data_IF_731399044758
#
_entry.id   IF_731399044758
#
_cell.length_a   1.000
_cell.length_b   1.000
_cell.length_c   1.000
_cell.angle_alpha   90.00
_cell.angle_beta   90.00
_cell.angle_gamma   90.00
#
_symmetry.space_group_name_H-M   'P 1'
#
loop_
_entity.id
_entity.type
_entity.pdbx_description
1 polymer ?
#
# COMPACT_ATOMS: atom_id res chain seq x y z
N UNK A 1 -10.92 -28.09 74.21
CA UNK A 1 -10.38 -29.26 73.53
C UNK A 1 -10.97 -29.47 72.08
N UNK A 2 -10.13 -28.72 70.99
CA UNK A 2 -10.73 -28.90 69.93
C UNK A 2 -11.42 -30.15 69.41
N UNK A 3 -12.34 -30.48 68.90
CA UNK A 3 -12.82 -31.72 68.04
C UNK A 3 -12.05 -32.21 67.15
N UNK A 4 -11.63 -33.72 66.89
CA UNK A 4 -11.54 -34.09 66.10
C UNK A 4 -11.54 -33.70 64.57
N UNK A 5 -12.52 -33.40 64.51
CA UNK A 5 -13.36 -33.05 63.37
C UNK A 5 -13.12 -31.69 62.62
N UNK A 6 -13.00 -30.43 63.41
CA UNK A 6 -12.63 -29.06 63.39
C UNK A 6 -11.37 -29.38 63.09
N UNK A 7 -10.07 -30.26 63.41
CA UNK A 7 -8.97 -29.96 63.08
C UNK A 7 -9.15 -30.34 61.71
N UNK A 8 -9.54 -31.41 61.30
CA UNK A 8 -9.64 -31.86 59.67
C UNK A 8 -10.23 -30.95 59.14
N UNK A 9 -11.03 -30.16 59.05
CA UNK A 9 -12.16 -29.09 58.04
C UNK A 9 -10.93 -28.09 57.88
N UNK A 10 -10.27 -27.32 59.17
CA UNK A 10 -9.36 -26.52 58.79
C UNK A 10 -7.60 -27.09 58.21
N UNK A 11 -7.74 -28.08 58.19
CA UNK A 11 -6.33 -28.90 57.48
C UNK A 11 -6.70 -28.65 56.35
N UNK A 12 -7.78 -29.02 55.64
CA UNK A 12 -8.38 -29.51 54.46
C UNK A 12 -8.94 -27.75 53.40
N UNK A 13 -9.20 -26.59 54.46
CA UNK A 13 -9.12 -25.28 53.71
C UNK A 13 -7.82 -25.20 54.13
N UNK A 14 -6.37 -25.04 54.26
CA UNK A 14 -5.62 -24.73 54.64
C UNK A 14 -5.02 -25.08 53.08
N UNK A 15 -4.85 -26.66 52.87
CA UNK A 15 -4.33 -27.40 51.82
C UNK A 15 -4.65 -26.82 50.39
N UNK A 16 -6.57 -26.54 50.14
CA UNK A 16 -6.89 -25.97 49.89
C UNK A 16 -6.24 -24.53 49.40
N UNK A 17 -6.38 -23.58 50.10
CA UNK A 17 -5.32 -22.58 50.24
C UNK A 17 -4.25 -22.29 49.35
N UNK A 18 -2.97 -23.22 50.20
CA UNK A 18 -1.97 -24.14 50.00
C UNK A 18 -1.75 -23.81 48.50
N UNK A 19 -2.55 -24.52 47.91
CA UNK A 19 -2.29 -24.99 46.41
C UNK A 19 -2.56 -24.16 45.67
N UNK A 20 -4.04 -23.35 45.89
CA UNK A 20 -4.29 -22.40 44.90
C UNK A 20 -3.03 -20.78 44.95
N UNK A 21 -2.17 -20.97 45.97
CA UNK A 21 -1.27 -20.22 46.17
C UNK A 21 0.21 -20.39 45.35
N UNK A 22 0.12 -21.91 45.63
CA UNK A 22 1.54 -22.61 44.63
C UNK A 22 1.20 -22.48 42.98
N UNK A 23 0.15 -22.48 42.86
CA UNK A 23 -0.44 -22.63 41.19
C UNK A 23 -0.28 -21.45 40.83
N UNK A 24 0.08 -20.51 41.52
CA UNK A 24 0.04 -19.12 40.84
C UNK A 24 1.43 -18.78 40.25
N UNK A 25 2.20 -19.42 41.47
CA UNK A 25 4.07 -19.49 41.81
C UNK A 25 4.88 -20.04 40.54
N UNK A 26 3.72 -21.05 40.46
CA UNK A 26 4.06 -22.11 39.09
C UNK A 26 3.71 -21.75 37.94
N UNK A 27 2.36 -20.45 37.72
CA UNK A 27 2.21 -19.77 36.42
C UNK A 27 3.42 -18.67 36.13
N UNK A 28 3.76 -17.80 37.15
CA UNK A 28 4.70 -16.83 37.14
C UNK A 28 6.17 -17.43 36.26
N UNK A 29 6.80 -18.62 36.96
CA UNK A 29 7.46 -19.17 36.50
C UNK A 29 7.73 -19.93 35.11
N UNK A 30 6.16 -20.56 34.77
CA UNK A 30 6.31 -20.84 33.47
C UNK A 30 6.52 -19.18 32.27
N UNK A 31 5.73 -18.23 32.64
CA UNK A 31 5.99 -17.37 32.04
C UNK A 31 7.93 -16.75 31.62
N UNK A 32 8.26 -17.18 33.56
CA UNK A 32 9.47 -16.86 33.22
C UNK A 32 10.57 -17.81 32.01
N UNK A 33 10.23 -19.12 32.46
CA UNK A 33 10.53 -20.08 31.48
C UNK A 33 10.25 -20.07 30.24
N UNK A 34 9.19 -19.44 29.51
CA UNK A 34 8.73 -19.06 28.26
C UNK A 34 9.84 -17.88 27.77
N UNK A 35 9.96 -16.55 28.46
CA UNK A 35 10.63 -16.12 27.96
C UNK A 35 12.62 -16.37 27.82
N UNK A 36 12.91 -17.01 28.38
CA UNK A 36 13.98 -17.92 28.47
C UNK A 36 14.49 -18.88 27.53
N UNK A 37 13.36 -19.83 27.02
CA UNK A 37 13.24 -20.30 25.74
C UNK A 37 12.95 -19.84 24.82
N UNK A 38 12.20 -18.81 24.36
CA UNK A 38 12.26 -17.60 23.23
C UNK A 38 13.27 -16.65 22.83
N UNK A 39 13.66 -16.67 24.33
CA UNK A 39 14.96 -15.80 24.26
C UNK A 39 16.20 -16.59 23.32
N UNK A 40 16.12 -18.15 23.68
CA UNK A 40 17.31 -19.12 23.48
C UNK A 40 16.74 -19.44 22.23
N UNK A 41 15.76 -19.58 21.86
CA UNK A 41 15.20 -19.74 20.30
C UNK A 41 15.94 -18.67 19.24
N UNK A 42 15.57 -17.47 19.65
CA UNK A 42 16.25 -15.96 18.89
C UNK A 42 17.93 -16.34 18.71
N UNK A 43 18.62 -16.56 19.29
CA UNK A 43 20.08 -16.94 19.58
C UNK A 43 19.99 -17.81 18.67
N UNK A 44 19.37 -18.94 18.76
CA UNK A 44 20.28 -20.13 17.99
C UNK A 44 19.65 -19.89 16.25
N UNK A 45 18.15 -19.15 16.29
CA UNK A 45 18.08 -18.84 14.62
C UNK A 45 19.32 -17.60 14.04
N UNK A 46 19.91 -16.86 14.79
CA UNK A 46 20.90 -15.62 14.78
C UNK A 46 22.03 -16.50 14.08
N UNK A 47 22.81 -17.37 13.93
CA UNK A 47 23.86 -17.66 13.23
C UNK A 47 23.53 -18.87 11.90
N UNK A 48 21.99 -19.04 11.92
CA UNK A 48 21.41 -19.75 10.78
C UNK A 48 21.11 -18.92 9.49
N UNK A 49 21.06 -17.61 9.81
CA UNK A 49 20.69 -16.38 8.37
C UNK A 49 22.23 -16.11 8.21
N UNK A 50 23.12 -15.74 9.17
CA UNK A 50 24.83 -15.65 8.56
C UNK A 50 25.75 -16.66 7.87
N UNK A 51 25.28 -17.75 7.90
CA UNK A 51 25.80 -18.72 7.14
C UNK A 51 25.62 -19.39 5.88
N UNK A 52 24.19 -18.99 5.05
CA UNK A 52 24.01 -19.35 3.53
C UNK A 52 24.69 -18.07 2.77
N UNK A 53 25.82 -17.67 2.47
CA UNK A 53 26.05 -16.42 2.14
C UNK A 53 26.84 -16.84 1.43
N UNK A 54 27.39 -18.20 1.04
CA UNK A 54 28.29 -18.70 0.14
C UNK A 54 27.73 -20.26 -0.47
N UNK A 55 26.93 -20.07 -1.61
CA UNK A 55 26.97 -20.02 -3.27
C UNK A 55 26.01 -19.14 -3.60
N UNK A 56 26.58 -17.62 -3.48
CA UNK A 56 26.05 -16.87 -4.31
C UNK A 56 25.97 -16.71 -5.79
N UNK A 57 25.08 -16.92 -6.56
CA UNK A 57 25.21 -16.90 -8.14
C UNK A 57 25.57 -15.67 -8.18
N UNK A 58 26.60 -15.59 -9.46
CA UNK A 58 27.34 -14.42 -9.95
C UNK A 58 26.39 -13.21 -9.34
N UNK A 59 27.21 -11.83 -8.81
CA UNK A 59 25.95 -10.88 -8.85
C UNK A 59 25.66 -10.13 -10.21
N UNK A 60 26.13 -10.16 -11.41
CA UNK A 60 26.29 -10.15 -12.90
C UNK A 60 24.95 -10.77 -13.55
N UNK A 61 24.85 -12.24 -13.10
CA UNK A 61 24.16 -13.12 -13.52
C UNK A 61 22.49 -13.21 -13.14
N UNK A 62 22.71 -12.69 -12.01
CA UNK A 62 21.14 -12.33 -11.13
C UNK A 62 20.59 -11.16 -11.57
N UNK A 63 21.63 -9.60 -11.52
CA UNK A 63 21.58 -8.61 -12.53
C UNK A 63 20.96 -8.88 -13.69
N UNK A 64 21.65 -9.34 -14.92
CA UNK A 64 21.03 -9.57 -16.42
C UNK A 64 19.72 -10.32 -16.22
N UNK A 65 19.48 -11.21 -15.52
CA UNK A 65 18.22 -11.82 -15.34
C UNK A 65 17.00 -11.38 -14.99
N UNK A 66 17.82 -10.27 -14.03
CA UNK A 66 16.26 -9.41 -13.49
C UNK A 66 15.98 -8.58 -14.04
N UNK A 67 17.20 -7.84 -14.62
CA UNK A 67 17.24 -6.81 -15.85
C UNK A 67 16.31 -6.92 -16.90
N UNK A 68 16.71 -8.24 -17.95
CA UNK A 68 15.67 -8.82 -18.88
C UNK A 68 14.48 -9.00 -18.54
N UNK A 69 14.25 -9.84 -17.24
CA UNK A 69 12.80 -10.02 -16.79
C UNK A 69 12.29 -8.53 -16.49
N UNK A 70 12.74 -7.86 -16.40
CA UNK A 70 12.14 -6.28 -16.24
C UNK A 70 11.93 -5.10 -17.51
N UNK A 71 12.95 -5.36 -18.21
CA UNK A 71 12.99 -4.80 -19.70
C UNK A 71 11.77 -5.49 -20.38
N UNK A 72 11.67 -7.06 -20.08
CA UNK A 72 10.56 -7.37 -21.08
C UNK A 72 9.39 -7.68 -20.49
N UNK A 73 9.23 -6.92 -19.44
CA UNK A 73 7.47 -6.53 -18.81
C UNK A 73 7.87 -5.48 -18.71
N UNK A 74 8.39 -4.29 -19.17
CA UNK A 74 8.12 -3.20 -19.81
C UNK A 74 7.75 -3.41 -21.16
N UNK A 75 8.67 -3.61 -21.95
CA UNK A 75 8.27 -3.73 -23.23
C UNK A 75 6.33 -4.74 -23.39
N UNK A 76 6.41 -5.56 -22.63
CA UNK A 76 4.78 -5.99 -22.18
C UNK A 76 3.89 -4.78 -22.25
N UNK A 77 4.16 -4.08 -21.52
CA UNK A 77 3.43 -3.01 -20.81
C UNK A 77 3.34 -1.87 -21.87
N UNK A 78 4.26 -1.41 -22.88
CA UNK A 78 4.25 -0.67 -23.87
C UNK A 78 3.47 -1.32 -24.82
N UNK A 79 3.49 -2.30 -25.13
CA UNK A 79 2.42 -3.01 -26.01
C UNK A 79 1.49 -3.08 -25.88
N UNK A 80 0.49 -3.68 -24.69
CA UNK A 80 -0.07 -3.58 -24.25
C UNK A 80 -1.15 -2.30 -24.20
N UNK A 81 -0.27 -0.96 -23.70
CA UNK A 81 -0.65 0.53 -24.00
C UNK A 81 -0.71 1.08 -25.19
N UNK A 82 -0.03 0.54 -26.18
CA UNK A 82 -0.17 1.22 -27.80
C UNK A 82 -1.70 0.48 -28.37
N UNK A 83 -2.05 -0.93 -27.86
CA UNK A 83 -3.23 -1.50 -28.77
C UNK A 83 -4.53 -0.80 -27.86
N UNK A 84 -3.84 -0.25 -26.94
CA UNK A 84 -5.52 0.75 -26.22
C UNK A 84 -5.35 2.19 -26.78
N UNK A 85 -4.32 2.92 -27.15
CA UNK A 85 -4.33 3.63 -27.67
C UNK A 85 -4.96 3.85 -29.21
N UNK A 86 -5.48 3.33 -29.62
CA UNK A 86 -6.15 3.36 -31.23
C UNK A 86 -7.79 3.46 -30.73
N UNK A 87 -8.27 3.62 -30.45
CA UNK A 87 -9.59 4.25 -30.47
C UNK A 87 -9.91 5.25 -29.03
N UNK A 88 -9.75 6.45 -28.87
CA UNK A 88 -9.63 7.39 -27.62
C UNK A 88 -9.20 8.82 -27.70
N UNK A 89 -9.43 9.10 -29.03
CA UNK A 89 -9.29 10.87 -28.59
C UNK A 89 -10.18 11.73 -29.91
N UNK A 90 -11.08 11.97 -29.26
CA UNK A 90 -12.02 13.04 -30.42
C UNK A 90 -12.45 14.11 -29.20
N UNK A 91 -11.77 14.87 -29.33
CA UNK A 91 -11.37 16.38 -28.37
C UNK A 91 -11.86 17.34 -29.17
N UNK A 92 -12.94 17.80 -28.91
CA UNK A 92 -13.69 19.25 -29.69
C UNK A 92 -12.89 20.00 -28.90
N UNK A 93 -12.12 21.17 -29.85
CA UNK A 93 -12.10 22.21 -29.49
C UNK A 93 -11.51 22.79 -31.01
N UNK A 94 -12.34 23.90 -31.31
CA UNK A 94 -12.59 25.58 -31.36
C UNK A 94 -11.62 26.43 -31.28
N UNK A 95 -12.36 27.39 -32.54
CA UNK A 95 -11.86 28.65 -32.81
C UNK A 95 -10.85 28.29 -34.28
N UNK A 96 -10.93 29.01 -35.05
CA UNK A 96 -9.93 30.21 -35.61
C UNK A 96 -11.07 30.56 -37.22
N UNK A 97 -11.25 31.59 -36.88
CA UNK A 97 -11.45 32.55 -38.03
C UNK A 97 -10.97 32.61 -39.42
N UNK A 98 -11.85 32.94 -40.44
CA UNK A 98 -12.68 33.76 -41.14
C UNK A 98 -12.42 33.37 -42.59
N UNK A 99 -13.73 33.31 -43.41
CA UNK A 99 -14.17 34.59 -44.47
C UNK A 99 -14.95 33.84 -45.49
N UNK A 100 -16.59 33.88 -45.03
CA UNK A 100 -17.16 33.39 -46.27
C UNK A 100 -18.20 34.61 -46.66
N UNK A 101 -18.63 35.03 -47.66
CA UNK A 101 -18.53 36.06 -48.62
C UNK A 101 -20.43 36.38 -48.51
N UNK A 102 -20.70 37.61 -48.71
CA UNK A 102 -22.07 37.91 -48.22
C UNK A 102 -23.30 37.64 -49.65
N UNK A 103 -24.16 37.12 -49.64
CA UNK A 103 -25.31 36.50 -50.74
C UNK A 103 -26.81 36.07 -49.80
N UNK A 104 -27.82 36.49 -50.12
CA UNK A 104 -28.24 37.77 -50.25
C UNK A 104 -30.19 37.31 -49.42
N UNK A 105 -30.59 38.02 -48.77
CA UNK A 105 -32.19 38.44 -48.70
C UNK A 105 -33.00 37.44 -48.85
N UNK A 106 -33.83 36.79 -47.87
CA UNK A 106 -35.44 37.95 -47.59
C UNK A 106 -35.84 36.98 -46.13
N UNK A 107 -36.50 38.01 -45.73
CA UNK A 107 -37.32 38.11 -44.64
C UNK A 107 -38.79 37.07 -44.68
N UNK A 108 -39.40 36.95 -43.30
CA UNK A 108 -40.70 37.03 -43.18
C UNK A 108 -41.37 35.86 -43.00
N UNK A 109 -41.75 35.97 -41.90
CA UNK A 109 -43.21 35.58 -41.30
C UNK A 109 -44.00 34.34 -41.53
N UNK A 110 -44.61 33.32 -41.12
CA UNK A 110 -45.53 33.43 -39.66
C UNK A 110 -46.66 32.34 -39.66
N UNK A 111 -46.96 32.15 -38.41
CA UNK A 111 -48.75 31.34 -37.91
C UNK A 111 -48.09 29.69 -38.06
N UNK A 112 -48.26 28.77 -37.24
CA UNK A 112 -49.17 28.60 -35.96
C UNK A 112 -50.80 27.78 -36.18
N UNK A 113 -50.39 26.71 -35.56
CA UNK A 113 -52.20 26.14 -35.45
C UNK A 113 -52.09 24.94 -34.45
N UNK A 114 -52.37 24.55 -33.47
CA UNK A 114 -53.07 24.16 -32.23
C UNK A 114 -53.81 22.54 -32.80
N UNK A 115 -53.63 21.39 -31.75
CA UNK A 115 -55.17 20.70 -31.54
C UNK A 115 -54.27 19.79 -30.47
N UNK A 116 -54.36 19.84 -29.30
CA UNK A 116 -55.03 19.40 -28.41
C UNK A 116 -55.57 17.87 -27.92
N UNK A 117 -55.70 16.87 -27.64
CA UNK A 117 -55.70 16.68 -25.76
C UNK A 117 -55.09 15.11 -25.31
N UNK A 118 -54.80 15.35 -24.09
CA UNK A 118 -55.12 14.36 -23.36
C UNK A 118 -54.11 12.62 -22.77
N UNK A 119 -53.22 13.31 -21.80
CA UNK A 119 -52.98 12.51 -20.46
C UNK A 119 -52.81 10.79 -20.61
N UNK A 120 -51.92 10.47 -20.15
CA UNK A 120 -51.55 9.26 -19.05
C UNK A 120 -50.37 9.42 -18.71
N UNK A 121 -50.38 10.11 -16.91
CA UNK A 121 -49.45 9.96 -16.36
C UNK A 121 -49.13 8.14 -16.29
N UNK A 122 -47.39 8.28 -15.93
CA UNK A 122 -47.26 6.47 -15.15
C UNK A 122 -45.74 7.11 -15.11
N UNK A 123 -45.36 7.42 -13.47
CA UNK A 123 -44.21 7.33 -13.06
C UNK A 123 -42.97 7.63 -13.48
N UNK A 124 -42.19 8.56 -12.51
CA UNK A 124 -41.03 9.43 -12.45
C UNK A 124 -40.02 8.65 -12.26
N UNK A 125 -38.95 8.55 -13.92
CA UNK A 125 -37.64 7.36 -13.62
C UNK A 125 -37.12 7.84 -12.74
N UNK A 126 -36.75 7.34 -11.88
CA UNK A 126 -35.59 7.35 -10.63
C UNK A 126 -34.58 6.94 -11.81
N UNK A 127 -33.55 7.22 -11.99
CA UNK A 127 -32.09 7.19 -12.60
C UNK A 127 -31.45 6.37 -11.14
N UNK A 128 -30.77 5.02 -11.36
CA UNK A 128 -30.54 4.14 -10.45
C UNK A 128 -29.03 5.44 -9.89
N UNK A 129 -29.18 5.60 -8.44
CA UNK A 129 -28.35 5.82 -8.11
C UNK A 129 -27.41 4.88 -7.15
N UNK A 130 -26.57 4.83 -8.44
CA UNK A 130 -25.19 3.71 -8.09
C UNK A 130 -24.39 4.75 -7.26
N UNK A 131 -24.64 3.79 -6.01
CA UNK A 131 -23.79 3.68 -4.72
C UNK A 131 -22.71 2.91 -5.00
N UNK A 132 -21.34 3.68 -5.76
CA UNK A 132 -20.20 2.74 -6.05
C UNK A 132 -19.74 3.13 -4.65
N UNK A 133 -20.03 2.21 -3.58
CA UNK A 133 -18.69 1.79 -2.18
C UNK A 133 -17.79 1.03 -2.49
N UNK A 134 -16.99 1.56 -3.34
CA UNK A 134 -15.73 0.48 -3.45
C UNK A 134 -14.82 0.63 -2.27
N UNK A 135 -14.77 -0.38 -1.68
CA UNK A 135 -13.91 -0.71 -0.45
C UNK A 135 -12.19 -0.21 -1.12
N UNK A 136 -11.35 0.48 -0.48
CA UNK A 136 -9.84 0.34 -0.57
C UNK A 136 -9.00 -0.61 -1.03
N UNK A 137 -9.94 -2.06 -0.89
CA UNK A 137 -9.40 -3.59 -0.92
C UNK A 137 -9.81 -3.78 -2.36
N UNK A 138 -10.48 -3.66 -3.08
CA UNK A 138 -11.29 -4.04 -4.35
C UNK A 138 -10.17 -3.07 -5.44
N UNK A 139 -10.35 -1.76 -4.73
CA UNK A 139 -9.43 -0.80 -5.74
C UNK A 139 -8.37 -1.32 -6.81
N UNK A 140 -7.52 -1.99 -5.56
CA UNK A 140 -6.11 -2.41 -5.53
C UNK A 140 -6.10 -4.04 -5.83
N UNK A 141 -7.34 -4.62 -5.85
CA UNK A 141 -7.33 -6.06 -5.69
C UNK A 141 -6.41 -6.78 -7.10
N UNK A 142 -6.56 -5.93 -8.24
CA UNK A 142 -5.49 -6.71 -9.33
C UNK A 142 -4.21 -6.34 -9.35
N UNK A 143 -3.79 -5.17 -8.94
CA UNK A 143 -2.38 -4.89 -8.18
C UNK A 143 -1.70 -6.07 -7.86
N UNK A 144 -2.32 -5.94 -6.34
CA UNK A 144 -2.27 -7.02 -5.20
C UNK A 144 -2.11 -8.45 -5.64
N UNK A 145 -3.29 -9.06 -6.55
CA UNK A 145 -3.17 -10.14 -7.25
C UNK A 145 -1.92 -10.37 -8.38
N UNK A 146 -1.57 -9.43 -9.27
CA UNK A 146 -0.29 -9.24 -10.03
C UNK A 146 1.46 -9.56 -9.36
N UNK A 147 0.82 -8.50 -8.10
CA UNK A 147 1.84 -8.72 -6.54
C UNK A 147 2.48 -10.09 -6.17
N UNK A 148 1.14 -10.91 -5.70
CA UNK A 148 0.80 -11.86 -4.75
C UNK A 148 1.90 -13.07 -6.11
N UNK A 149 1.15 -12.92 -7.55
CA UNK A 149 1.55 -14.27 -8.36
C UNK A 149 3.44 -13.64 -8.82
N UNK A 150 3.55 -12.29 -9.10
CA UNK A 150 4.98 -12.59 -9.49
C UNK A 150 6.18 -12.25 -8.80
N UNK A 151 5.24 -11.25 -7.30
CA UNK A 151 6.84 -10.92 -6.77
C UNK A 151 7.53 -10.06 -7.32
N UNK A 152 7.04 -9.60 -8.17
CA UNK A 152 7.78 -8.02 -9.14
C UNK A 152 7.54 -6.71 -8.14
N UNK A 153 8.59 -6.08 -7.71
CA UNK A 153 9.32 -4.85 -7.41
C UNK A 153 7.88 -3.79 -7.97
N UNK A 154 7.80 -3.63 -9.42
CA UNK A 154 7.04 -2.75 -9.86
C UNK A 154 5.56 -2.81 -9.36
N UNK A 155 4.67 -3.62 -9.12
CA UNK A 155 3.78 -3.90 -8.43
C UNK A 155 3.46 -3.11 -7.07
N UNK A 156 4.52 -3.94 -6.08
CA UNK A 156 4.52 -3.28 -4.64
C UNK A 156 4.77 -1.33 -4.67
N UNK A 157 5.99 -1.23 -5.91
CA UNK A 157 5.88 0.33 -6.24
C UNK A 157 4.58 1.03 -6.15
N UNK A 158 3.81 0.45 -7.33
CA UNK A 158 2.31 0.98 -7.75
C UNK A 158 1.37 0.92 -6.79
N UNK A 159 1.35 -0.16 -6.03
CA UNK A 159 0.33 -0.34 -4.78
C UNK A 159 0.79 0.98 -3.96
N UNK A 160 2.19 1.25 -3.61
CA UNK A 160 2.47 2.02 -2.88
C UNK A 160 2.09 3.51 -2.64
N UNK A 161 2.75 3.90 -4.24
CA UNK A 161 1.80 4.92 -4.70
C UNK A 161 0.43 5.15 -4.64
N UNK A 162 -0.14 4.43 -4.96
CA UNK A 162 -1.72 4.66 -4.98
C UNK A 162 -2.09 4.80 -3.64
N UNK A 163 -1.74 4.10 -2.47
CA UNK A 163 -2.18 4.57 -1.08
C UNK A 163 -1.65 5.72 -0.86
N UNK A 164 -0.43 5.90 -1.00
CA UNK A 164 0.04 7.59 -0.88
C UNK A 164 -1.28 8.53 -0.85
N UNK A 165 -1.17 8.18 -2.95
CA UNK A 165 -2.18 9.76 -3.25
C UNK A 165 -3.32 9.36 -2.34
N UNK A 166 -3.99 8.65 -2.10
CA UNK A 166 -5.35 8.13 -1.25
C UNK A 166 -4.93 8.40 -0.02
N UNK A 167 -3.59 9.03 0.74
CA UNK A 167 -3.18 9.37 1.88
C UNK A 167 -3.72 8.60 3.10
N UNK A 168 -3.74 7.23 2.49
CA UNK A 168 -3.24 6.22 3.38
C UNK A 168 -1.52 5.88 3.18
N UNK A 169 -1.57 6.61 4.17
CA UNK A 169 0.50 6.78 3.99
C UNK A 169 0.85 5.40 5.37
N UNK A 170 -0.45 4.97 6.17
CA UNK A 170 0.22 3.89 6.52
C UNK A 170 0.25 2.31 5.66
N UNK A 171 -0.70 2.47 4.85
CA UNK A 171 -0.90 1.48 4.03
C UNK A 171 0.56 1.69 2.89
N UNK A 172 0.68 2.84 2.20
CA UNK A 172 1.63 3.22 1.30
C UNK A 172 3.01 2.53 2.01
N UNK A 173 3.39 3.25 3.39
CA UNK A 173 4.75 2.85 4.00
C UNK A 173 4.84 1.00 3.96
N UNK A 174 3.53 0.79 3.98
CA UNK A 174 4.15 -1.02 4.39
C UNK A 174 4.33 -1.65 3.20
N UNK A 175 3.98 -1.12 1.80
CA UNK A 175 4.30 -1.56 0.22
C UNK A 175 5.39 -1.01 -0.13
N UNK A 176 5.60 0.16 0.59
CA UNK A 176 7.05 0.61 0.26
C UNK A 176 8.47 0.13 0.91
N UNK A 177 8.14 -0.66 1.97
CA UNK A 177 8.72 -1.22 2.89
C UNK A 177 8.81 -3.04 2.31
N UNK A 178 8.17 -3.18 1.60
CA UNK A 178 7.98 -4.07 0.92
C UNK A 178 9.10 -4.50 -0.57
N UNK A 179 8.99 -3.09 -1.47
CA UNK A 179 9.84 -2.99 -1.86
C UNK A 179 10.99 -2.63 -1.79
N UNK A 180 11.43 -1.85 -0.87
CA UNK A 180 13.02 -1.99 -0.58
C UNK A 180 13.21 -3.46 -0.24
N UNK A 181 12.57 -3.94 0.43
CA UNK A 181 12.68 -5.26 0.60
C UNK A 181 13.32 -6.16 -0.34
N UNK A 182 12.04 -6.12 -1.59
CA UNK A 182 12.90 -6.82 -2.80
C UNK A 182 13.99 -5.95 -3.54
N UNK A 183 13.86 -5.19 -3.69
CA UNK A 183 15.39 -4.16 -4.53
C UNK A 183 15.30 -2.90 -3.60
N UNK A 184 16.99 -3.31 -2.81
CA UNK A 184 16.73 -2.34 -1.97
C UNK A 184 18.04 -1.19 -2.43
N UNK A 185 18.14 -1.00 -3.85
CA UNK A 185 19.12 0.03 -4.76
C UNK A 185 18.06 0.46 -5.49
N UNK A 186 16.80 0.10 -5.62
CA UNK A 186 15.87 1.06 -6.53
C UNK A 186 15.70 2.50 -5.65
N UNK A 187 16.18 3.06 -5.87
CA UNK A 187 15.68 4.62 -5.29
C UNK A 187 14.31 5.36 -5.47
N UNK A 188 13.23 4.73 -5.96
CA UNK A 188 11.93 4.98 -6.19
C UNK A 188 11.41 4.44 -5.12
N UNK A 189 12.06 3.55 -4.25
CA UNK A 189 11.44 2.43 -3.21
C UNK A 189 11.54 3.16 -1.68
N UNK A 190 13.05 4.05 -1.71
CA UNK A 190 13.17 4.74 -0.83
C UNK A 190 12.79 6.16 -1.01
N UNK A 191 12.10 6.87 -2.11
CA UNK A 191 11.37 7.94 -2.03
C UNK A 191 10.19 7.37 -1.41
N UNK A 192 9.06 7.02 -2.47
CA UNK A 192 8.27 6.35 -1.27
C UNK A 192 8.06 6.29 0.08
N UNK A 193 8.74 5.18 0.24
CA UNK A 193 8.87 4.93 2.06
C UNK A 193 9.06 5.84 2.67
N UNK A 194 10.06 7.03 2.58
CA UNK A 194 10.71 7.79 3.47
C UNK A 194 9.29 9.32 3.41
N UNK A 195 8.66 9.19 2.37
CA UNK A 195 7.89 10.41 1.78
C UNK A 195 6.56 9.90 2.66
N UNK A 196 5.92 8.58 2.28
CA UNK A 196 4.94 7.99 3.35
C UNK A 196 5.30 7.96 4.69
N UNK A 197 6.52 7.52 5.33
CA UNK A 197 6.94 7.38 7.04
C UNK A 197 6.48 9.25 7.48
N UNK A 198 7.24 10.18 6.98
CA UNK A 198 7.05 11.18 6.90
C UNK A 198 5.63 11.79 7.08
N UNK A 199 4.70 11.71 5.99
CA UNK A 199 3.41 11.93 6.14
C UNK A 199 2.47 11.33 7.44
N UNK A 200 3.00 9.85 7.27
CA UNK A 200 2.56 9.10 8.50
C UNK A 200 3.12 9.55 10.61
N UNK A 201 3.67 11.00 10.21
CA UNK A 201 4.21 11.35 11.38
C UNK A 201 5.99 11.52 12.35
N UNK A 202 6.42 10.58 11.26
CA UNK A 202 7.58 10.20 11.46
C UNK A 202 8.92 10.77 10.60
N UNK A 203 8.80 12.40 10.56
CA UNK A 203 9.91 12.45 9.59
C UNK A 203 11.15 13.03 9.83
N UNK A 204 11.40 12.85 11.27
CA UNK A 204 13.35 12.29 11.52
C UNK A 204 13.83 11.06 11.18
N UNK A 205 12.79 10.39 11.41
CA UNK A 205 13.19 8.57 10.82
C UNK A 205 13.58 8.39 9.70
N UNK A 206 12.33 9.13 8.50
CA UNK A 206 12.28 9.13 7.16
C UNK A 206 13.85 9.81 6.78
N UNK A 207 14.46 11.03 7.23
CA UNK A 207 15.32 11.66 7.16
C UNK A 207 16.92 10.78 7.44
N UNK A 208 16.76 10.25 8.44
CA UNK A 208 17.66 9.64 8.79
C UNK A 208 17.80 7.80 7.99
N UNK A 209 16.80 7.36 7.77
CA UNK A 209 16.80 6.54 6.75
C UNK A 209 17.13 6.68 4.94
N UNK A 210 16.96 8.40 4.64
CA UNK A 210 17.39 8.88 3.43
C UNK A 210 18.99 9.04 3.72
N UNK A 211 19.51 9.50 4.61
CA UNK A 211 20.90 9.09 4.87
C UNK A 211 21.86 8.04 4.89
N UNK A 212 20.90 7.27 5.42
CA UNK A 212 21.96 6.03 5.61
C UNK A 212 21.80 5.33 4.40
N UNK A 213 20.89 5.40 3.41
CA UNK A 213 20.73 5.08 2.07
C UNK A 213 21.84 5.97 1.01
N UNK A 214 21.97 7.12 1.10
CA UNK A 214 23.22 8.41 0.76
C UNK A 214 24.58 7.42 1.31
N UNK A 215 24.72 6.78 2.07
CA UNK A 215 25.95 6.13 2.47
C UNK A 215 26.57 5.38 1.39
N UNK A 216 25.39 4.50 0.64
CA UNK A 216 25.64 3.99 -0.45
C UNK A 216 25.50 4.42 -1.67
N UNK A 217 24.60 5.32 -2.05
CA UNK A 217 24.24 6.27 -2.86
C UNK A 217 24.70 7.86 -2.93
N UNK A 218 25.57 8.31 -2.75
CA UNK A 218 26.36 9.69 -2.36
C UNK A 218 25.56 10.89 -3.19
N UNK A 219 25.81 10.30 -4.65
CA UNK A 219 25.36 11.16 -5.73
C UNK A 219 23.71 11.50 -6.02
N UNK A 220 23.04 10.82 -5.43
CA UNK A 220 21.78 10.90 -5.08
C UNK A 220 21.04 12.24 -5.50
N UNK A 221 21.19 13.35 -6.34
CA UNK A 221 20.16 14.37 -6.22
C UNK A 221 18.82 14.47 -5.53
N UNK A 222 18.08 13.44 -6.03
CA UNK A 222 17.00 13.25 -5.53
C UNK A 222 16.64 12.96 -4.09
N UNK A 223 17.55 12.03 -3.73
CA UNK A 223 17.09 11.59 -2.47
C UNK A 223 17.98 12.98 -1.13
N UNK A 224 18.97 13.56 -1.69
CA UNK A 224 19.06 14.85 -0.85
C UNK A 224 18.03 15.95 -1.24
N UNK A 225 17.69 16.29 -2.23
CA UNK A 225 16.64 17.36 -2.19
C UNK A 225 15.28 17.17 -1.41
N UNK A 226 14.63 15.52 -1.33
CA UNK A 226 13.71 15.01 -0.58
C UNK A 226 13.97 15.00 1.02
N UNK A 227 15.38 15.07 1.46
CA UNK A 227 15.72 15.43 3.00
C UNK A 227 15.60 16.67 3.08
N UNK A 228 15.86 17.66 2.14
CA UNK A 228 15.56 18.83 2.47
C UNK A 228 14.45 19.10 2.40
N UNK A 229 13.22 18.75 1.56
CA UNK A 229 12.08 19.12 1.37
C UNK A 229 11.28 18.36 2.33
N UNK A 230 11.62 17.53 3.19
CA UNK A 230 11.35 16.99 4.66
C UNK A 230 11.47 17.84 5.43
N UNK A 231 12.58 18.49 5.43
CA UNK A 231 12.83 19.27 6.43
C UNK A 231 12.26 20.32 6.88
N UNK A 232 11.82 20.64 5.81
CA UNK A 232 11.24 22.59 5.36
C UNK A 232 9.36 22.25 5.65
N UNK A 233 8.86 21.08 5.36
CA UNK A 233 7.63 20.79 5.27
C UNK A 233 7.21 20.66 3.94
N UNK A 234 8.19 20.61 2.67
CA UNK A 234 7.64 21.16 1.43
C UNK A 234 7.53 19.68 0.89
N UNK A 235 6.65 18.48 0.93
CA UNK A 235 6.59 17.49 0.34
C UNK A 235 5.09 16.57 0.78
#
# INVERSE_FOLDING_TARGET
MLDIIEIKDLEKRWLIWKIKSILKIIFIFCIILFFILTSWLIYSYLPLVAKNINTKPSRDQVMAKNETLSQNTIEQYIENNEENSLYGEEILDGSEEELIELEDVENVDEVEQTKKVKIKKNTPNKKPKINIQSSNMEKYSHLIEKFDSTKNVIFALMIAEEYYHDKDYKSSLRWSIRANSIDPKNERSWIIFAKSMAKNGSSEDAINALQEYLKQNPNSSQIKSLIFEIQNNKY
#
